data_IF_477813195941
#
_entry.id   IF_477813195941
#
_cell.length_a   1.000
_cell.length_b   1.000
_cell.length_c   1.000
_cell.angle_alpha   90.00
_cell.angle_beta   90.00
_cell.angle_gamma   90.00
#
_symmetry.space_group_name_H-M   'P 1'
#
loop_
_entity.id
_entity.type
_entity.pdbx_description
1 polymer ?
#
# COMPACT_ATOMS: atom_id res chain seq x y z
N UNK A 1 20.84 0.58 14.13
CA UNK A 1 21.29 -0.77 13.54
C UNK A 1 21.02 -0.58 11.83
N UNK A 2 22.80 -0.69 10.96
CA UNK A 2 22.71 0.06 10.14
C UNK A 2 23.30 -1.74 9.40
N UNK A 3 22.00 -2.42 8.12
CA UNK A 3 22.53 -3.33 7.20
C UNK A 3 22.39 -3.18 5.97
N UNK A 4 23.02 -3.97 5.30
CA UNK A 4 22.83 -3.45 3.94
C UNK A 4 22.65 -4.66 3.09
N UNK A 5 21.21 -3.97 2.23
CA UNK A 5 20.74 -5.24 1.20
C UNK A 5 20.73 -4.55 -0.40
N UNK A 6 19.95 -5.06 -1.30
CA UNK A 6 19.54 -4.79 -2.62
C UNK A 6 18.12 -4.58 -2.44
N UNK A 7 17.42 -3.62 -3.13
CA UNK A 7 16.59 -3.31 -2.79
C UNK A 7 16.17 -3.25 -4.37
N UNK A 8 15.45 -4.57 -4.91
CA UNK A 8 15.10 -5.04 -6.40
C UNK A 8 13.37 -4.89 -6.71
N UNK A 9 13.37 -4.77 -7.66
CA UNK A 9 11.89 -4.59 -8.30
C UNK A 9 12.25 -5.69 -9.64
N UNK A 10 11.51 -6.36 -9.69
CA UNK A 10 11.48 -7.34 -11.14
C UNK A 10 11.01 -6.59 -12.26
N UNK A 11 10.90 -7.28 -13.22
CA UNK A 11 10.43 -6.69 -14.88
C UNK A 11 9.32 -6.00 -14.65
N UNK A 12 8.49 -6.62 -14.36
CA UNK A 12 7.16 -5.91 -14.34
C UNK A 12 6.52 -4.76 -13.56
N UNK A 13 7.86 -4.81 -12.53
CA UNK A 13 8.15 -3.16 -11.49
C UNK A 13 7.58 -3.74 -10.15
N UNK A 14 6.82 -5.47 -9.95
CA UNK A 14 7.06 -5.13 -8.64
C UNK A 14 7.94 -5.43 -7.60
N UNK A 15 8.06 -5.13 -6.24
CA UNK A 15 8.98 -5.59 -5.38
C UNK A 15 9.57 -6.91 -5.11
N UNK A 16 10.58 -7.49 -5.45
CA UNK A 16 11.12 -8.88 -4.80
C UNK A 16 11.41 -9.52 -6.62
N UNK A 17 11.27 -10.49 -6.31
CA UNK A 17 11.79 -11.08 -7.56
C UNK A 17 10.93 -11.75 -8.96
N UNK A 18 11.20 -12.05 -9.53
CA UNK A 18 10.68 -12.13 -11.29
C UNK A 18 9.31 -13.64 -10.74
N UNK A 19 8.37 -13.10 -11.54
CA UNK A 19 7.37 -14.22 -11.57
C UNK A 19 6.54 -14.09 -12.80
N UNK A 20 5.90 -15.79 -13.11
CA UNK A 20 5.14 -15.46 -14.26
C UNK A 20 3.70 -15.09 -14.06
N UNK A 21 3.30 -14.21 -14.72
CA UNK A 21 2.12 -13.33 -14.61
C UNK A 21 0.57 -14.14 -14.20
N UNK A 22 0.83 -15.19 -15.21
CA UNK A 22 -0.53 -16.34 -15.07
C UNK A 22 -0.15 -16.95 -13.63
N UNK A 23 0.59 -16.85 -12.91
CA UNK A 23 0.98 -17.20 -11.58
C UNK A 23 0.71 -16.54 -10.25
N UNK A 24 0.70 -15.19 -10.87
CA UNK A 24 -0.07 -14.26 -9.55
C UNK A 24 -1.91 -14.53 -9.44
N UNK A 25 -1.99 -14.82 -7.73
CA UNK A 25 -3.32 -14.42 -7.78
C UNK A 25 -3.47 -13.62 -6.86
N UNK A 26 -2.56 -13.57 -5.87
CA UNK A 26 -2.89 -12.26 -5.17
C UNK A 26 -1.53 -11.19 -4.84
N UNK A 27 -1.87 -9.79 -5.06
CA UNK A 27 -1.60 -8.72 -4.71
C UNK A 27 -1.54 -7.80 -3.64
N UNK A 28 -0.27 -7.33 -3.27
CA UNK A 28 -0.23 -6.00 -1.94
C UNK A 28 -0.04 -5.01 -2.84
N UNK A 29 -1.17 -4.37 -2.82
CA UNK A 29 -1.13 -2.75 -2.83
C UNK A 29 -1.07 -1.51 -1.51
N UNK A 30 0.65 -0.82 -1.65
CA UNK A 30 0.13 0.30 -0.57
C UNK A 30 1.16 1.04 -1.22
N UNK A 31 1.36 2.08 -0.47
CA UNK A 31 2.86 3.01 -0.46
C UNK A 31 3.83 2.93 0.20
N UNK A 32 4.27 3.94 0.47
CA UNK A 32 5.93 3.71 1.14
C UNK A 32 5.85 2.88 2.47
N UNK A 33 4.64 2.66 3.30
CA UNK A 33 4.64 1.68 4.40
C UNK A 33 4.39 0.56 3.77
N UNK A 34 4.03 -0.09 2.94
CA UNK A 34 3.87 -1.09 1.80
C UNK A 34 4.87 -1.42 1.33
N UNK A 35 5.32 -0.30 0.43
CA UNK A 35 6.59 -0.87 -0.71
C UNK A 35 8.01 -0.98 0.31
N UNK A 36 8.06 -0.92 1.83
CA UNK A 36 9.26 -0.77 2.92
C UNK A 36 10.43 -0.82 2.71
N UNK A 37 10.69 0.23 1.38
CA UNK A 37 11.83 0.41 0.59
C UNK A 37 13.40 0.26 1.73
N UNK A 38 13.06 0.37 2.46
CA UNK A 38 14.94 0.57 3.79
C UNK A 38 14.49 -0.99 4.62
N UNK A 39 13.91 -1.71 4.15
CA UNK A 39 13.82 -3.66 4.91
C UNK A 39 14.33 -4.12 3.94
N UNK A 40 15.11 -4.95 4.16
CA UNK A 40 15.14 -6.28 3.02
C UNK A 40 14.03 -6.97 2.86
N UNK A 41 13.95 -7.68 1.95
CA UNK A 41 12.34 -8.30 1.44
C UNK A 41 12.00 -9.17 2.27
N UNK A 42 12.70 -10.17 3.10
CA UNK A 42 12.46 -11.11 4.18
C UNK A 42 11.89 -10.54 5.39
N UNK A 43 12.37 -9.34 5.80
CA UNK A 43 11.69 -8.68 6.66
C UNK A 43 10.65 -7.25 6.73
N UNK A 44 10.17 -7.55 5.50
CA UNK A 44 8.90 -6.55 4.90
C UNK A 44 7.71 -7.24 5.63
N UNK A 45 6.47 -6.39 5.56
CA UNK A 45 5.46 -7.13 5.81
C UNK A 45 4.93 -8.09 5.16
N UNK A 46 5.05 -7.90 3.74
CA UNK A 46 4.78 -9.24 2.21
C UNK A 46 6.09 -10.04 2.69
N UNK A 47 7.44 -9.84 2.65
CA UNK A 47 7.98 -11.18 2.76
C UNK A 47 7.45 -12.16 4.24
N UNK A 48 7.20 -11.43 5.20
CA UNK A 48 7.07 -12.12 6.74
C UNK A 48 5.87 -13.02 6.22
N UNK A 49 4.55 -12.12 5.40
CA UNK A 49 3.24 -12.96 5.26
C UNK A 49 3.66 -14.36 4.08
N UNK A 50 4.61 -14.15 3.14
CA UNK A 50 5.00 -15.10 2.66
C UNK A 50 5.56 -16.32 3.20
N UNK A 51 6.54 -15.96 4.08
CA UNK A 51 7.47 -16.62 5.20
C UNK A 51 6.35 -17.61 5.85
N UNK A 52 5.25 -16.55 6.47
CA UNK A 52 4.06 -18.01 7.44
C UNK A 52 3.19 -18.39 6.14
N UNK A 53 2.80 -17.94 5.07
CA UNK A 53 2.12 -19.08 4.15
C UNK A 53 2.81 -20.21 4.24
N UNK A 54 4.15 -20.57 3.92
CA UNK A 54 5.21 -21.36 3.54
C UNK A 54 5.36 -21.83 4.70
N UNK A 55 5.48 -21.62 5.92
CA UNK A 55 5.88 -22.49 7.21
C UNK A 55 4.17 -23.36 7.43
N UNK A 56 2.86 -22.74 7.36
CA UNK A 56 1.76 -23.59 7.23
C UNK A 56 1.59 -24.69 6.22
N UNK A 57 2.49 -24.51 5.10
CA UNK A 57 2.26 -25.47 3.93
C UNK A 57 0.90 -24.88 2.61
N UNK A 58 1.26 -23.62 2.84
CA UNK A 58 -0.04 -22.88 2.10
C UNK A 58 0.45 -22.54 0.88
N UNK A 59 -0.03 -23.24 -0.21
CA UNK A 59 0.80 -22.76 -1.36
C UNK A 59 0.65 -21.66 -2.15
N UNK A 60 0.51 -20.20 -1.33
CA UNK A 60 -0.02 -18.97 -1.14
C UNK A 60 1.11 -18.11 -1.57
N UNK A 61 1.21 -17.20 -2.41
CA UNK A 61 2.21 -16.13 -2.97
C UNK A 61 1.75 -14.78 -2.54
N UNK A 62 1.93 -13.68 -2.13
CA UNK A 62 1.96 -12.42 -2.37
C UNK A 62 2.86 -11.99 -2.89
N UNK A 63 2.30 -10.87 -3.93
CA UNK A 63 3.19 -10.03 -4.84
C UNK A 63 3.01 -8.75 -4.37
N UNK A 64 3.85 -7.81 -4.06
CA UNK A 64 4.31 -6.15 -3.32
C UNK A 64 4.20 -5.74 -4.73
N UNK A 65 3.29 -4.68 -5.30
CA UNK A 65 2.91 -3.71 -5.79
C UNK A 65 2.93 -2.73 -4.81
N UNK A 66 3.54 -2.19 -4.14
CA UNK A 66 3.35 -1.00 -3.22
C UNK A 66 4.13 -0.17 -3.74
N UNK A 67 4.23 1.36 -4.34
CA UNK A 67 5.44 2.21 -4.52
C UNK A 67 5.26 3.49 -3.88
N UNK A 68 6.28 4.16 -3.23
CA UNK A 68 6.67 5.10 -2.69
C UNK A 68 5.42 6.68 -2.78
N UNK A 69 4.68 7.10 -2.29
CA UNK A 69 3.80 8.08 -1.82
C UNK A 69 2.67 7.81 -2.94
N UNK A 70 2.29 6.37 -2.94
CA UNK A 70 0.83 5.27 -4.00
C UNK A 70 0.18 6.16 -2.50
N UNK A 71 -1.46 6.66 -3.02
CA UNK A 71 -2.21 6.89 -2.31
C UNK A 71 -3.65 5.92 -3.15
N UNK A 72 -4.69 6.00 -2.52
CA UNK A 72 -5.68 5.62 -3.37
C UNK A 72 -5.77 5.73 -5.31
N UNK A 73 -5.87 7.18 -5.03
CA UNK A 73 -5.57 7.47 -6.71
C UNK A 73 -4.46 7.11 -7.16
N UNK A 74 -3.33 6.55 -6.51
CA UNK A 74 -2.44 6.20 -7.68
C UNK A 74 -2.64 4.55 -8.15
N UNK A 75 -3.30 3.81 -6.64
CA UNK A 75 -4.08 2.50 -6.85
C UNK A 75 -4.59 2.32 -8.17
N UNK A 76 -5.72 2.76 -8.28
CA UNK A 76 -6.89 3.59 -9.14
C UNK A 76 -5.76 3.46 -10.94
N UNK A 77 -5.01 4.27 -10.99
CA UNK A 77 -3.77 4.86 -11.80
C UNK A 77 -3.66 3.46 -12.37
N UNK A 78 -3.24 2.47 -11.31
CA UNK A 78 -2.13 1.29 -11.94
C UNK A 78 -3.31 0.25 -12.72
N UNK A 79 -4.65 0.19 -12.05
CA UNK A 79 -5.39 -0.38 -12.92
C UNK A 79 -5.61 0.22 -14.35
N UNK A 80 -5.61 1.50 -14.87
CA UNK A 80 -5.88 1.86 -15.77
C UNK A 80 -3.88 1.83 -16.81
N UNK A 81 -3.36 1.89 -16.06
CA UNK A 81 -1.98 2.55 -16.85
C UNK A 81 -0.61 1.22 -16.86
N UNK A 82 -0.82 0.19 -15.31
CA UNK A 82 0.65 -0.42 -15.35
C UNK A 82 0.04 -1.52 -15.54
N UNK A 83 -1.08 -2.43 -15.00
CA UNK A 83 -1.65 -3.73 -14.61
C UNK A 83 -1.69 -4.09 -16.15
N UNK A 84 -2.75 -3.32 -16.80
CA UNK A 84 -2.99 -3.71 -18.68
C UNK A 84 -2.08 -4.03 -19.55
N UNK A 85 -0.72 -3.48 -19.27
CA UNK A 85 0.72 -3.91 -19.60
C UNK A 85 1.22 -4.96 -19.72
N UNK A 86 0.86 -5.76 -18.30
CA UNK A 86 0.89 -7.14 -18.09
C UNK A 86 0.50 -8.24 -18.90
N UNK A 87 1.22 -8.75 -19.76
CA UNK A 87 0.00 -9.37 -20.42
C UNK A 87 -0.24 -10.76 -19.48
N UNK A 88 -1.44 -11.84 -19.84
CA UNK A 88 -1.83 -12.24 -19.05
C UNK A 88 -2.12 -12.58 -17.05
N UNK A 89 -1.61 -10.71 -16.73
CA UNK A 89 -1.89 -10.60 -15.57
C UNK A 89 -3.69 -10.48 -15.09
N UNK A 90 -3.94 -11.49 -14.08
CA UNK A 90 -5.21 -11.33 -13.61
C UNK A 90 -5.17 -12.54 -12.44
N UNK A 91 -4.80 -10.87 -11.31
CA UNK A 91 -4.71 -11.29 -9.84
C UNK A 91 -6.52 -11.70 -9.44
N UNK A 92 -6.53 -12.94 -8.72
CA UNK A 92 -8.15 -12.57 -8.04
C UNK A 92 -8.33 -12.07 -7.10
N UNK A 93 -7.20 -11.58 -5.93
CA UNK A 93 -7.46 -11.14 -4.98
C UNK A 93 -6.43 -10.15 -4.80
N UNK A 94 -6.93 -8.66 -4.23
CA UNK A 94 -5.89 -7.12 -3.78
C UNK A 94 -5.93 -7.15 -2.32
N UNK A 95 -5.13 -7.39 -1.87
CA UNK A 95 -4.96 -6.31 -0.50
C UNK A 95 -4.64 -4.66 -0.66
N UNK A 96 -5.28 -4.08 -0.09
CA UNK A 96 -5.15 -2.66 -0.33
C UNK A 96 -4.93 -2.33 1.19
N UNK A 97 -3.51 -2.12 1.13
CA UNK A 97 -3.14 -0.85 2.81
C UNK A 97 -2.58 0.18 2.48
N UNK A 98 -3.88 1.51 2.48
CA UNK A 98 -4.05 2.53 2.16
C UNK A 98 -4.73 3.11 3.39
N UNK A 99 -4.64 4.34 3.19
CA UNK A 99 -5.12 5.82 3.78
C UNK A 99 -4.26 6.43 4.35
N UNK A 100 -2.55 6.22 4.14
CA UNK A 100 -2.05 7.58 4.93
C UNK A 100 -1.78 8.28 3.88
N UNK A 101 -1.58 8.09 2.85
CA UNK A 101 -1.14 8.76 1.45
C UNK A 101 -2.29 9.93 1.03
N UNK A 102 -3.27 9.47 1.30
CA UNK A 102 -4.67 10.02 1.27
C UNK A 102 -4.91 11.02 2.10
N UNK A 103 -5.12 11.42 2.95
CA UNK A 103 -4.76 12.50 3.68
C UNK A 103 -4.16 13.16 3.35
N UNK A 104 -3.01 13.53 2.46
CA UNK A 104 -2.34 14.70 1.65
C UNK A 104 -3.54 15.20 0.30
N UNK A 105 -4.14 14.52 0.44
CA UNK A 105 -5.01 14.58 -0.59
C UNK A 105 -6.20 15.75 -1.19
N UNK A 106 -6.69 16.38 0.49
CA UNK A 106 -7.43 17.13 0.64
C UNK A 106 -7.79 18.54 0.11
N UNK A 107 -6.67 19.22 -1.03
CA UNK A 107 -6.94 20.66 -2.00
C UNK A 107 -7.73 20.04 -2.97
N UNK A 108 -8.50 21.15 -3.84
CA UNK A 108 -9.00 21.19 -4.68
C UNK A 108 -7.92 21.24 -5.74
N UNK A 109 -6.93 21.13 -5.73
CA UNK A 109 -5.96 21.36 -6.94
C UNK A 109 -5.40 19.63 -7.38
N UNK A 110 -5.17 18.69 -6.27
CA UNK A 110 -5.33 17.43 -6.42
C UNK A 110 -6.35 16.65 -6.87
N UNK A 111 -7.32 17.29 -6.49
CA UNK A 111 -8.88 16.54 -7.22
C UNK A 111 -9.11 16.82 -8.75
N UNK A 112 -8.56 17.82 -8.97
CA UNK A 112 -8.68 18.70 -10.81
C UNK A 112 -7.60 17.50 -11.17
N UNK A 113 -6.73 17.24 -10.59
CA UNK A 113 -5.69 16.85 -11.23
C UNK A 113 -5.55 15.29 -11.63
N UNK A 114 -6.92 14.65 -10.62
CA UNK A 114 -7.32 13.29 -10.89
C UNK A 114 -8.54 13.19 -11.62
N UNK A 115 -8.99 13.91 -11.62
CA UNK A 115 -10.19 13.98 -12.86
C UNK A 115 -9.51 13.95 -14.16
N UNK A 116 -8.21 14.86 -14.59
CA UNK A 116 -7.42 15.27 -15.71
C UNK A 116 -6.66 13.95 -16.32
N UNK A 117 -6.11 13.30 -14.96
CA UNK A 117 -5.24 11.94 -15.31
C UNK A 117 -6.12 10.73 -15.60
N UNK A 118 -7.29 10.70 -15.20
CA UNK A 118 -8.61 9.89 -15.57
C UNK A 118 -8.75 9.96 -17.12
N UNK A 119 -8.56 11.43 -17.75
CA UNK A 119 -8.74 12.27 -19.39
C UNK A 119 -7.52 12.20 -19.57
N UNK A 120 -7.09 11.47 -19.83
CA UNK A 120 -5.25 11.58 -20.30
C UNK A 120 -5.61 12.35 -21.49
N UNK A 121 -4.56 12.96 -21.46
CA UNK A 121 -4.25 14.31 -22.50
C UNK A 121 -3.51 13.39 -23.61
N UNK A 122 -3.98 13.49 -24.73
CA UNK A 122 -3.24 12.45 -26.22
C UNK A 122 -1.90 13.15 -26.18
N UNK A 123 -1.38 13.86 -26.00
CA UNK A 123 0.25 13.57 -25.95
C UNK A 123 1.23 12.87 -25.13
N UNK A 124 0.65 12.85 -23.64
CA UNK A 124 0.90 12.12 -22.81
C UNK A 124 0.74 10.67 -23.05
N UNK A 125 -0.04 10.30 -23.80
CA UNK A 125 -0.14 8.51 -24.57
C UNK A 125 0.30 8.39 -25.83
N UNK A 126 0.99 9.63 -26.54
CA UNK A 126 1.89 9.29 -27.33
C UNK A 126 3.60 8.91 -26.96
N UNK A 127 3.90 9.90 -25.77
CA UNK A 127 4.95 9.84 -25.21
C UNK A 127 5.10 8.93 -24.35
N UNK A 128 3.73 8.38 -23.63
CA UNK A 128 4.26 7.00 -22.68
C UNK A 128 4.37 5.65 -24.00
N UNK A 129 3.00 6.03 -25.30
CA UNK A 129 3.55 4.81 -26.34
C UNK A 129 4.31 4.52 -26.63
N UNK A 130 5.53 5.59 -27.09
CA UNK A 130 7.02 5.41 -27.67
C UNK A 130 7.56 5.32 -26.74
N UNK A 131 7.42 5.57 -25.30
CA UNK A 131 8.77 5.30 -23.83
C UNK A 131 8.66 3.47 -24.15
N UNK A 132 6.90 3.07 -23.79
CA UNK A 132 6.71 1.70 -23.73
C UNK A 132 6.81 1.07 -24.77
N UNK A 133 6.86 1.20 -26.10
CA UNK A 133 6.81 0.36 -27.23
C UNK A 133 8.23 0.71 -27.70
N UNK A 134 9.43 1.10 -27.28
CA UNK A 134 10.49 1.45 -27.56
C UNK A 134 11.28 0.13 -26.77
N UNK A 135 11.87 -1.04 -27.64
CA UNK A 135 12.12 -2.22 -27.27
C UNK A 135 14.29 -2.15 -26.86
N UNK A 136 14.13 -0.84 -27.23
CA UNK A 136 15.81 -0.32 -26.80
C UNK A 136 15.61 0.40 -25.44
N UNK A 137 14.56 0.91 -24.91
CA UNK A 137 14.78 1.40 -23.46
C UNK A 137 14.30 0.26 -22.64
N UNK A 138 13.22 -1.05 -22.92
CA UNK A 138 13.15 -1.93 -22.47
C UNK A 138 14.01 -2.43 -22.02
N UNK A 139 14.80 -3.02 -22.89
CA UNK A 139 16.35 -3.49 -23.00
C UNK A 139 17.14 -3.21 -21.86
N UNK A 140 17.09 -2.04 -22.22
CA UNK A 140 18.25 -0.85 -21.40
C UNK A 140 17.84 -0.83 -19.88
N UNK A 141 16.45 -1.03 -19.70
CA UNK A 141 16.05 -0.78 -18.11
C UNK A 141 15.99 -2.29 -17.88
N UNK A 142 15.81 -3.19 -18.14
CA UNK A 142 16.19 -4.62 -17.90
C UNK A 142 17.79 -4.99 -17.93
N UNK A 143 18.74 -4.25 -18.53
CA UNK A 143 19.96 -4.82 -18.48
C UNK A 143 20.62 -4.11 -17.37
N UNK A 144 20.29 -2.50 -17.25
CA UNK A 144 20.39 -1.90 -16.28
C UNK A 144 19.90 -2.39 -14.46
N UNK A 145 18.73 -3.33 -14.48
CA UNK A 145 18.36 -3.93 -13.21
C UNK A 145 19.34 -4.56 -12.65
N UNK A 146 19.22 -5.71 -14.20
CA UNK A 146 20.01 -7.24 -13.70
C UNK A 146 21.48 -6.41 -13.40
N UNK A 147 22.30 -6.04 -14.23
CA UNK A 147 23.98 -5.95 -13.92
C UNK A 147 23.79 -5.23 -13.05
N UNK A 148 22.48 -4.13 -12.73
CA UNK A 148 23.13 -2.77 -11.54
C UNK A 148 22.07 -2.69 -10.65
N UNK A 149 21.97 -3.54 -10.08
CA UNK A 149 20.84 -3.50 -9.01
C UNK A 149 21.47 -2.40 -7.95
N UNK A 150 20.47 -1.05 -7.48
CA UNK A 150 20.50 -0.12 -6.56
C UNK A 150 20.73 -0.77 -5.42
N UNK A 151 22.21 -0.57 -4.40
CA UNK A 151 22.49 -1.07 -3.75
C UNK A 151 21.67 -0.19 -2.80
N UNK A 152 20.91 -0.40 -1.32
CA UNK A 152 19.98 0.49 -0.44
C UNK A 152 20.79 -0.07 0.93
N UNK A 153 20.97 1.14 1.91
CA UNK A 153 21.07 0.75 3.10
C UNK A 153 20.46 1.30 3.74
N UNK A 154 19.91 0.19 5.04
CA UNK A 154 18.55 0.96 5.43
C UNK A 154 19.42 1.68 6.93
N UNK A 155 19.16 2.47 7.48
CA UNK A 155 19.27 3.73 8.39
C UNK A 155 18.26 3.32 9.58
N UNK A 156 18.22 2.92 10.57
CA UNK A 156 17.36 3.43 12.14
C UNK A 156 17.90 4.79 12.30
N UNK A 157 17.74 5.46 11.97
CA UNK A 157 17.44 7.16 12.94
C UNK A 157 17.25 6.90 13.96
N UNK A 158 18.07 6.64 15.37
CA UNK A 158 17.54 7.04 16.42
C UNK A 158 16.84 8.55 16.59
N UNK A 159 15.81 8.76 16.71
CA UNK A 159 15.67 10.29 16.37
C UNK A 159 15.25 10.75 17.99
N UNK A 160 15.64 10.93 18.85
CA UNK A 160 15.65 11.26 20.18
C UNK A 160 14.13 12.24 20.20
N UNK A 161 14.11 12.89 18.88
CA UNK A 161 13.28 14.23 18.89
C UNK A 161 11.93 13.56 18.91
N UNK A 162 11.80 12.47 18.52
CA UNK A 162 10.52 12.06 18.17
C UNK A 162 9.97 11.05 19.28
N UNK A 163 10.54 10.79 20.05
CA UNK A 163 11.04 10.20 21.45
C UNK A 163 9.98 10.97 22.55
N UNK A 164 10.43 12.38 22.62
CA UNK A 164 10.05 13.37 23.91
C UNK A 164 8.52 13.23 24.01
N UNK A 165 7.79 13.44 22.71
CA UNK A 165 6.33 13.38 22.87
C UNK A 165 5.49 12.31 21.89
N UNK A 166 6.12 11.07 22.40
CA UNK A 166 5.65 9.84 22.58
C UNK A 166 4.18 9.55 22.97
N UNK A 167 2.75 9.67 22.33
CA UNK A 167 1.89 9.24 23.29
C UNK A 167 1.07 8.20 21.80
N UNK A 168 0.87 6.82 22.04
CA UNK A 168 0.24 6.04 21.46
C UNK A 168 -1.41 5.95 22.03
N UNK A 169 -2.14 6.60 20.51
CA UNK A 169 -3.68 6.67 20.92
C UNK A 169 -4.27 5.74 19.76
N UNK A 170 -4.32 4.39 20.86
CA UNK A 170 -5.30 3.33 20.25
C UNK A 170 -6.65 3.82 19.83
N UNK A 171 -7.43 3.01 19.26
CA UNK A 171 -8.37 3.21 18.38
C UNK A 171 -9.94 3.66 19.15
N UNK A 172 -9.87 3.39 20.63
CA UNK A 172 -10.79 4.16 21.63
C UNK A 172 -10.77 5.03 21.90
N UNK A 173 -9.39 5.59 22.27
CA UNK A 173 -8.84 6.60 22.46
C UNK A 173 -9.21 8.04 21.31
N UNK A 174 -8.87 7.53 19.93
CA UNK A 174 -8.99 8.01 19.02
C UNK A 174 -10.56 8.45 18.47
N UNK A 175 -11.18 7.15 19.06
CA UNK A 175 -12.99 7.69 18.97
C UNK A 175 -13.20 9.21 19.72
N UNK A 176 -12.87 9.04 20.86
CA UNK A 176 -13.14 10.03 21.87
C UNK A 176 -12.64 11.26 21.38
N UNK A 177 -11.22 11.57 21.00
CA UNK A 177 -10.56 12.51 20.37
C UNK A 177 -10.97 13.38 19.33
N UNK A 178 -11.54 12.65 18.72
CA UNK A 178 -11.93 12.61 16.89
C UNK A 178 -13.37 13.22 16.95
N UNK A 179 -13.91 13.92 17.45
CA UNK A 179 -15.96 14.06 17.48
C UNK A 179 -15.73 15.07 16.89
N UNK A 180 -15.24 16.17 17.14
CA UNK A 180 -15.25 17.36 15.81
C UNK A 180 -14.54 17.28 14.97
N UNK A 181 -15.54 17.22 13.67
CA UNK A 181 -15.03 16.97 12.04
C UNK A 181 -15.52 18.79 11.57
N UNK A 182 -14.13 19.09 11.04
CA UNK A 182 -14.03 20.10 10.25
C UNK A 182 -14.63 20.37 9.24
N UNK A 183 -14.66 21.26 8.24
CA UNK A 183 -15.55 21.43 6.73
C UNK A 183 -14.55 20.71 6.04
N UNK A 184 -13.02 20.87 6.08
CA UNK A 184 -11.88 20.76 5.45
C UNK A 184 -12.03 19.01 5.43
N UNK A 185 -12.11 18.20 6.98
CA UNK A 185 -12.14 16.71 6.82
C UNK A 185 -13.15 16.39 6.05
N UNK A 186 -14.44 16.98 6.33
CA UNK A 186 -15.56 16.43 5.55
C UNK A 186 -15.68 16.78 3.93
N UNK A 187 -14.54 17.25 3.31
CA UNK A 187 -14.76 17.70 1.74
C UNK A 187 -13.24 16.26 1.57
N UNK A 188 -12.16 15.94 2.43
CA UNK A 188 -11.34 15.07 2.51
C UNK A 188 -11.78 13.46 2.13
N UNK A 189 -13.09 13.40 3.60
CA UNK A 189 -13.75 12.11 3.19
C UNK A 189 -14.61 11.84 1.95
N UNK A 190 -15.04 12.63 1.76
CA UNK A 190 -16.20 12.89 0.51
C UNK A 190 -14.99 12.57 -0.85
N UNK A 191 -14.08 13.32 -0.93
CA UNK A 191 -12.96 12.83 -2.09
C UNK A 191 -12.60 11.51 -1.88
N UNK A 192 -12.33 11.17 -1.04
CA UNK A 192 -11.81 9.77 -0.80
C UNK A 192 -13.21 8.61 -0.79
N UNK A 193 -14.20 9.19 -0.59
CA UNK A 193 -15.43 8.04 -0.86
C UNK A 193 -15.58 8.06 -1.94
N UNK A 194 -15.53 9.31 -3.03
CA UNK A 194 -15.55 9.17 -4.20
C UNK A 194 -14.47 8.27 -5.25
N UNK A 195 -13.27 7.84 -4.54
CA UNK A 195 -11.99 7.46 -5.22
C UNK A 195 -12.61 5.89 -4.53
N UNK A 196 -12.81 5.84 -3.83
CA UNK A 196 -13.30 3.95 -2.92
C UNK A 196 -14.62 3.95 -4.67
N UNK A 197 -15.32 4.44 -4.43
CA UNK A 197 -16.76 4.10 -5.72
C UNK A 197 -15.79 4.35 -7.44
N UNK A 198 -14.70 4.51 -7.20
CA UNK A 198 -14.88 4.54 -8.65
C UNK A 198 -13.62 2.79 -8.56
N UNK A 199 -13.05 3.05 -7.15
CA UNK A 199 -11.85 1.54 -7.28
C UNK A 199 -13.20 0.18 -7.54
N UNK A 200 -14.36 0.33 -6.85
CA UNK A 200 -15.23 -0.81 -6.84
C UNK A 200 -15.79 -0.89 -8.16
N UNK A 201 -16.08 -0.45 -8.94
CA UNK A 201 -16.21 -0.46 -10.11
C UNK A 201 -14.81 -1.22 -10.84
N UNK A 202 -13.82 -0.38 -11.11
CA UNK A 202 -12.89 -1.47 -11.87
C UNK A 202 -12.73 -2.62 -10.87
N UNK A 203 -12.41 -2.85 -9.63
CA UNK A 203 -12.95 -4.20 -8.77
C UNK A 203 -13.85 -5.41 -9.70
N UNK A 204 -15.04 -4.71 -9.94
CA UNK A 204 -16.01 -5.38 -10.40
C UNK A 204 -16.17 -5.47 -11.88
N UNK A 205 -15.50 -4.63 -12.48
CA UNK A 205 -15.17 -4.97 -13.88
C UNK A 205 -14.12 -6.18 -14.34
N UNK A 206 -13.43 -6.45 -13.69
CA UNK A 206 -11.75 -7.05 -13.39
C UNK A 206 -11.97 -8.38 -12.75
N UNK A 207 -13.44 -8.69 -12.05
CA UNK A 207 -13.76 -9.67 -11.00
C UNK A 207 -12.44 -10.24 -9.78
N UNK A 208 -12.25 -8.93 -9.62
CA UNK A 208 -11.24 -8.68 -8.38
C UNK A 208 -11.65 -8.90 -6.64
N UNK A 209 -11.65 -9.68 -6.24
CA UNK A 209 -12.04 -9.57 -4.95
C UNK A 209 -11.01 -8.84 -4.00
N UNK A 210 -11.62 -7.69 -3.27
CA UNK A 210 -10.45 -6.86 -2.17
C UNK A 210 -10.39 -7.41 -1.10
N UNK A 211 -9.40 -7.36 -0.73
CA UNK A 211 -9.41 -7.31 0.65
C UNK A 211 -8.93 -5.62 1.48
N UNK A 212 -9.02 -4.96 2.36
CA UNK A 212 -8.88 -3.70 2.51
C UNK A 212 -8.37 -3.88 4.16
N UNK A 213 -6.98 -2.90 4.41
CA UNK A 213 -6.42 -2.91 5.33
C UNK A 213 -6.52 -1.53 5.66
N UNK A 214 -6.96 -1.19 7.11
CA UNK A 214 -6.47 -0.03 8.02
C UNK A 214 -4.86 0.20 8.31
N UNK A 215 -4.96 1.74 8.53
CA UNK A 215 -3.23 1.96 8.49
C UNK A 215 -3.17 2.47 9.84
N UNK A 216 -1.95 2.63 10.47
CA UNK A 216 -1.36 3.88 12.03
C UNK A 216 -0.33 4.27 11.34
N UNK A 217 -0.01 4.67 12.37
CA UNK A 217 0.90 6.01 12.71
C UNK A 217 1.97 5.27 13.39
N UNK A 218 3.03 5.87 14.18
CA UNK A 218 3.87 5.38 15.34
C UNK A 218 3.17 6.16 16.49
N UNK A 219 2.22 6.65 16.30
CA UNK A 219 1.44 7.43 17.21
C UNK A 219 -0.12 6.59 17.29
N UNK A 220 -0.18 5.55 16.73
CA UNK A 220 -1.10 4.80 16.43
C UNK A 220 -2.21 5.37 15.45
N UNK A 221 -3.42 6.27 16.02
CA UNK A 221 -4.43 7.08 15.17
C UNK A 221 -4.96 8.20 15.71
N UNK A 222 -3.34 8.95 16.24
CA UNK A 222 -3.75 10.05 16.90
C UNK A 222 -3.95 11.43 15.68
N UNK A 223 -3.56 11.11 14.60
CA UNK A 223 -3.92 12.00 13.41
C UNK A 223 -5.59 11.81 12.53
N UNK A 224 -5.96 12.86 13.11
CA UNK A 224 -7.60 13.17 12.89
C UNK A 224 -7.85 12.86 11.53
N UNK A 225 -7.07 12.91 10.20
CA UNK A 225 -7.56 12.58 9.15
C UNK A 225 -7.53 11.21 8.60
N UNK A 226 -6.36 10.51 8.99
CA UNK A 226 -5.93 9.15 9.16
C UNK A 226 -7.25 8.75 10.06
N UNK A 227 -7.70 9.10 10.99
CA UNK A 227 -8.45 8.27 11.52
C UNK A 227 -10.21 8.10 10.87
N UNK A 228 -10.63 9.27 9.97
CA UNK A 228 -11.36 10.12 9.89
C UNK A 228 -11.49 8.83 8.28
N UNK A 229 -10.46 8.78 7.30
CA UNK A 229 -10.29 7.91 6.10
C UNK A 229 -9.99 5.98 6.58
N UNK A 230 -9.85 5.62 8.05
CA UNK A 230 -10.33 4.35 8.63
C UNK A 230 -11.42 4.19 8.93
N UNK A 231 -11.91 5.22 9.21
CA UNK A 231 -13.54 5.16 9.55
C UNK A 231 -14.56 4.90 8.04
N UNK A 232 -14.17 6.09 7.39
CA UNK A 232 -14.63 5.63 6.09
C UNK A 232 -14.68 4.37 5.08
N UNK A 233 -13.45 4.12 5.91
CA UNK A 233 -12.80 2.61 4.78
C UNK A 233 -13.58 1.42 5.57
N UNK A 234 -14.15 1.71 6.76
CA UNK A 234 -14.67 0.80 7.36
C UNK A 234 -16.41 0.74 6.89
N UNK A 235 -16.54 1.82 6.81
CA UNK A 235 -17.96 1.72 6.45
C UNK A 235 -18.51 1.37 5.06
N UNK A 236 -17.54 2.24 4.02
CA UNK A 236 -17.31 1.72 2.59
C UNK A 236 -17.81 0.20 2.74
N UNK A 237 -16.63 -0.57 3.03
CA UNK A 237 -16.12 -2.01 3.40
C UNK A 237 -17.38 -2.86 3.54
N UNK A 238 -18.26 -2.35 4.58
CA UNK A 238 -19.38 -2.86 5.22
C UNK A 238 -20.73 -2.91 4.66
N UNK A 239 -20.67 -1.50 4.13
CA UNK A 239 -21.64 -1.20 2.94
C UNK A 239 -22.08 -2.00 1.45
N UNK A 240 -20.71 -2.20 1.41
CA UNK A 240 -20.69 -3.36 0.19
C UNK A 240 -20.09 -4.97 -0.06
N UNK A 241 -20.24 -5.01 1.17
CA UNK A 241 -19.36 -6.55 1.68
C UNK A 241 -18.10 -6.73 1.48
N UNK A 242 -17.57 -5.94 1.35
CA UNK A 242 -15.99 -6.55 1.34
C UNK A 242 -15.37 -6.41 2.17
N UNK A 243 -14.45 -7.57 2.55
CA UNK A 243 -13.60 -8.01 3.33
C UNK A 243 -12.94 -7.07 3.94
N UNK A 244 -12.43 -6.92 5.37
CA UNK A 244 -11.37 -5.52 6.23
C UNK A 244 -11.06 -5.98 7.16
N UNK A 245 -9.77 -5.89 7.18
CA UNK A 245 -9.16 -5.80 8.26
C UNK A 245 -8.97 -5.10 8.82
N UNK A 246 -9.32 -4.38 10.63
CA UNK A 246 -9.20 -3.40 10.55
C UNK A 246 -7.71 -3.36 11.86
N UNK A 247 -6.68 -3.29 11.04
CA UNK A 247 -5.32 -3.02 11.73
C UNK A 247 -5.54 -2.30 13.13
N UNK A 248 -6.29 -1.19 12.68
CA UNK A 248 -6.21 0.16 13.80
C UNK A 248 -7.04 -0.18 14.93
N UNK A 249 -7.41 -1.20 15.11
CA UNK A 249 -8.55 -1.73 16.11
C UNK A 249 -7.39 -2.88 17.02
N UNK A 250 -7.25 -3.46 16.38
CA UNK A 250 -6.21 -4.86 16.38
C UNK A 250 -4.69 -5.01 17.21
N UNK A 251 -3.82 -3.84 16.38
CA UNK A 251 -2.52 -4.01 16.99
C UNK A 251 -2.63 -2.88 17.70
N UNK A 252 -1.30 -2.91 19.00
CA UNK A 252 -0.95 -2.03 19.72
C UNK A 252 0.63 -2.24 19.43
N UNK A 253 1.41 -0.58 19.15
CA UNK A 253 2.61 -0.58 18.38
C UNK A 253 3.64 0.01 19.25
N UNK A 254 4.63 0.44 19.53
CA UNK A 254 5.76 0.43 20.12
C UNK A 254 6.68 1.60 19.71
N UNK A 255 6.92 2.79 19.82
CA UNK A 255 8.14 3.38 19.78
C UNK A 255 9.06 2.39 18.78
N UNK A 256 9.57 1.81 19.22
CA UNK A 256 10.96 0.84 18.80
C UNK A 256 10.49 0.21 17.38
N UNK A 257 9.01 0.17 17.36
CA UNK A 257 8.41 -0.46 15.75
C UNK A 257 8.30 0.62 14.68
N UNK A 258 8.69 1.97 15.19
CA UNK A 258 8.88 2.62 13.84
C UNK A 258 10.62 3.33 13.49
N UNK A 259 10.59 3.64 12.44
CA UNK A 259 12.21 4.46 12.56
C UNK A 259 11.68 5.85 12.12
N UNK A 260 10.81 6.54 11.71
CA UNK A 260 10.18 7.47 11.64
C UNK A 260 8.32 7.47 11.94
N UNK A 261 7.72 8.82 11.63
CA UNK A 261 6.67 8.91 12.04
C UNK A 261 5.41 7.68 11.19
N UNK A 262 5.96 7.18 10.01
CA UNK A 262 5.19 6.29 9.62
C UNK A 262 5.80 5.01 9.03
N UNK A 263 6.93 5.49 8.67
CA UNK A 263 7.60 3.87 8.32
C UNK A 263 8.24 2.74 9.72
N UNK A 264 7.52 1.39 9.44
CA UNK A 264 8.29 0.58 10.50
C UNK A 264 9.53 -0.04 10.25
N UNK A 265 10.22 -0.35 11.20
CA UNK A 265 11.01 -1.29 11.42
C UNK A 265 10.55 -2.80 11.21
N UNK A 266 11.58 -3.79 10.94
CA UNK A 266 11.57 -4.96 10.92
C UNK A 266 10.78 -5.67 11.86
N UNK A 267 10.68 -5.22 13.51
CA UNK A 267 10.06 -5.37 14.41
C UNK A 267 8.51 -5.09 14.18
N UNK A 268 8.34 -4.00 13.72
CA UNK A 268 7.10 -3.80 13.34
C UNK A 268 6.22 -3.78 12.77
N UNK A 269 7.28 -4.41 11.11
CA UNK A 269 6.52 -4.94 10.15
C UNK A 269 6.16 -6.47 10.16
N UNK A 270 6.73 -6.73 11.31
CA UNK A 270 6.86 -8.03 12.32
C UNK A 270 5.23 -8.20 12.75
N UNK A 271 5.02 -7.30 13.84
CA UNK A 271 4.09 -7.14 14.34
C UNK A 271 2.72 -6.78 13.59
N UNK A 272 2.82 -6.25 12.41
CA UNK A 272 2.17 -5.83 11.65
C UNK A 272 1.23 -7.37 10.67
N UNK A 273 2.22 -7.86 10.17
CA UNK A 273 2.48 -9.06 9.27
C UNK A 273 1.62 -10.34 10.83
N UNK A 274 2.19 -10.45 12.04
CA UNK A 274 1.77 -11.19 12.75
C UNK A 274 -0.12 -10.98 12.80
N UNK A 275 -0.13 -10.26 13.32
CA UNK A 275 -1.50 -9.62 13.22
C UNK A 275 -2.69 -9.61 12.44
N UNK A 276 -2.37 -8.96 11.03
CA UNK A 276 -2.96 -9.32 9.90
C UNK A 276 -3.17 -10.83 8.86
N UNK A 277 -1.89 -11.65 9.46
CA UNK A 277 -1.75 -13.22 8.97
C UNK A 277 -3.40 -14.09 9.01
N UNK A 278 -3.52 -14.14 10.64
CA UNK A 278 -4.60 -15.23 10.49
C UNK A 278 -5.97 -14.37 9.93
N UNK A 279 -6.05 -13.44 9.97
CA UNK A 279 -6.89 -12.67 9.10
C UNK A 279 -7.22 -13.44 7.48
N UNK A 280 -5.66 -12.52 6.77
CA UNK A 280 -5.80 -13.18 5.71
C UNK A 280 -5.78 -14.48 5.02
N UNK A 281 -5.10 -15.36 6.11
CA UNK A 281 -5.53 -16.64 5.97
C UNK A 281 -6.98 -17.29 5.83
N UNK A 282 -8.03 -17.12 6.98
CA UNK A 282 -9.08 -17.53 7.04
C UNK A 282 -9.55 -16.70 5.38
N UNK A 283 -9.54 -15.23 4.84
CA UNK A 283 -10.29 -14.65 3.92
C UNK A 283 -9.76 -15.65 2.37
N UNK A 284 -8.81 -15.90 2.71
CA UNK A 284 -8.09 -16.79 1.08
C UNK A 284 -7.98 -17.86 0.87
N UNK A 285 -8.17 -18.70 1.76
CA UNK A 285 -8.81 -20.23 2.13
C UNK A 285 -10.35 -20.98 2.28
N UNK A 286 -11.23 -19.80 2.68
CA UNK A 286 -12.45 -19.94 2.69
C UNK A 286 -13.13 -19.35 1.01
#
# INVERSE_FOLDING_TARGET
QQYKFFYKRNFYGFRGDEFNPNDVKIVFEGGSTGNERFTPEEYTIVGLLNQKFKSDQIDLKIYNASTDGKSLRGMIYDFNHWFPKINNFKPEYIIFYLGLNDRALSDQVNERMFDLHIQEKRIDRIKDYIKNNSFIYERYKTIANKYFPKQTSGYFVDNDELYKDFKYVGYKQAKELHKDISNEDRILIKQFEKRLLVLKKILIKNNITPIFITQITFNGIKDQKLFLINEKLKDFSKNNGFQLIKLDEIINMSLYDFYDEIHTTPNGSKKIADAIYPYLKKMLLN
#
